data_IF_700013143311
#
_entry.id   IF_700013143311
#
_cell.length_a   1.000
_cell.length_b   1.000
_cell.length_c   1.000
_cell.angle_alpha   90.00
_cell.angle_beta   90.00
_cell.angle_gamma   90.00
#
_symmetry.space_group_name_H-M   'P 1'
#
loop_
_entity.id
_entity.type
_entity.pdbx_description
1 polymer ?
#
# COMPACT_ATOMS: atom_id res chain seq x y z
N UNK A 1 -1.82 -12.33 -25.62
CA UNK A 1 -1.71 -11.24 -24.72
C UNK A 1 -1.93 -11.77 -23.83
N UNK A 2 -1.26 -12.24 -22.70
CA UNK A 2 -1.37 -12.27 -21.30
C UNK A 2 -0.70 -10.81 -20.46
N UNK A 3 -1.65 -9.98 -20.23
CA UNK A 3 -1.37 -9.02 -19.45
C UNK A 3 -0.68 -9.57 -18.02
N UNK A 4 0.93 -9.75 -17.49
CA UNK A 4 1.32 -10.26 -16.49
C UNK A 4 0.80 -9.41 -15.42
N UNK A 5 0.00 -10.46 -14.40
CA UNK A 5 -0.56 -9.83 -13.66
C UNK A 5 0.49 -8.79 -12.06
N UNK A 6 0.12 -7.29 -12.16
CA UNK A 6 0.99 -6.48 -11.18
C UNK A 6 1.15 -7.53 -9.81
N UNK A 7 2.90 -7.94 -9.47
CA UNK A 7 3.38 -8.11 -8.61
C UNK A 7 2.78 -7.79 -7.09
N UNK A 8 1.81 -8.46 -6.07
CA UNK A 8 1.35 -7.75 -4.83
C UNK A 8 3.08 -7.64 -4.13
N UNK A 9 3.76 -7.04 -3.80
CA UNK A 9 4.44 -7.38 -2.42
C UNK A 9 3.85 -6.79 -1.20
N UNK A 10 4.20 -7.72 -0.06
CA UNK A 10 3.41 -7.88 1.20
C UNK A 10 4.54 -6.86 1.99
N UNK A 11 4.34 -5.93 2.62
CA UNK A 11 5.08 -5.10 3.37
C UNK A 11 4.60 -5.19 5.14
N UNK A 12 5.84 -4.61 5.67
CA UNK A 12 5.26 -3.98 7.01
C UNK A 12 5.40 -3.35 7.15
N UNK A 13 3.96 -2.49 7.67
CA UNK A 13 3.55 -1.15 8.15
C UNK A 13 3.49 -0.46 9.35
N UNK A 14 3.98 0.47 9.96
CA UNK A 14 3.96 1.47 10.97
C UNK A 14 2.27 2.17 10.51
N UNK A 15 1.56 1.43 11.93
CA UNK A 15 -0.17 1.88 11.87
C UNK A 15 -0.23 3.11 13.04
N UNK A 16 -0.86 3.92 13.00
CA UNK A 16 -1.84 4.58 14.19
C UNK A 16 -3.13 3.69 14.21
N UNK A 17 -3.44 3.21 14.95
CA UNK A 17 -4.87 2.88 14.83
C UNK A 17 -5.56 3.89 15.77
N UNK A 18 -6.71 4.73 14.96
CA UNK A 18 -7.14 5.83 15.92
C UNK A 18 -8.62 5.28 16.87
N UNK A 19 -8.93 5.72 17.46
CA UNK A 19 -10.00 6.18 18.76
C UNK A 19 -11.47 6.22 17.65
N UNK A 20 -11.26 6.09 16.47
CA UNK A 20 -12.34 6.30 15.74
C UNK A 20 -12.58 5.26 14.87
N UNK A 21 -11.32 4.18 15.17
CA UNK A 21 -11.57 2.68 14.02
C UNK A 21 -10.81 3.30 12.67
N UNK A 22 -10.03 4.01 12.87
CA UNK A 22 -9.00 4.08 11.25
C UNK A 22 -7.63 3.90 11.72
N UNK A 23 -7.22 3.22 10.48
CA UNK A 23 -5.75 2.85 10.20
C UNK A 23 -5.21 3.65 9.24
N UNK A 24 -4.08 4.55 9.77
CA UNK A 24 -3.29 5.94 9.15
C UNK A 24 -1.81 5.02 9.25
N UNK A 25 -1.64 4.85 8.07
CA UNK A 25 -0.45 4.46 7.81
C UNK A 25 0.87 5.27 7.86
N UNK A 26 1.99 5.54 8.75
CA UNK A 26 2.90 6.12 8.58
C UNK A 26 4.45 6.00 8.42
N UNK A 27 4.87 4.71 8.39
CA UNK A 27 5.92 4.38 7.64
C UNK A 27 5.85 2.85 7.08
N UNK A 28 6.51 2.25 6.05
CA UNK A 28 6.60 0.85 5.56
C UNK A 28 7.78 0.65 5.56
N UNK A 29 7.85 -0.89 6.02
CA UNK A 29 9.41 -1.65 6.17
C UNK A 29 9.15 -2.37 5.33
N UNK A 30 10.70 -2.39 4.52
CA UNK A 30 11.33 -3.82 3.58
C UNK A 30 12.21 -4.40 4.56
N UNK A 31 11.89 -5.66 3.49
CA UNK A 31 12.66 -6.99 4.20
C UNK A 31 14.12 -6.38 4.37
N UNK A 32 14.81 -5.82 3.19
CA UNK A 32 15.86 -5.37 3.18
C UNK A 32 16.56 -4.53 3.89
N UNK A 33 15.26 -4.09 5.29
CA UNK A 33 15.52 -3.19 6.55
C UNK A 33 15.21 -1.82 6.09
N UNK A 34 15.24 -1.09 4.73
CA UNK A 34 14.63 0.28 4.51
C UNK A 34 13.81 0.27 5.16
N UNK A 35 13.24 1.74 5.71
CA UNK A 35 12.46 2.56 6.35
C UNK A 35 12.02 3.59 5.38
N UNK A 36 10.99 3.86 4.93
CA UNK A 36 10.31 4.41 4.18
C UNK A 36 9.15 5.31 4.32
N UNK A 37 9.23 6.30 5.13
CA UNK A 37 8.18 7.35 5.68
C UNK A 37 6.55 8.14 4.96
N UNK A 38 5.65 7.71 5.42
CA UNK A 38 4.85 8.41 4.92
C UNK A 38 4.72 9.37 5.40
N UNK A 39 4.73 10.58 4.19
CA UNK A 39 5.00 12.19 4.48
C UNK A 39 3.19 12.47 4.25
N UNK A 40 2.80 11.94 3.54
CA UNK A 40 1.56 12.24 2.94
C UNK A 40 0.30 11.63 2.62
N UNK A 41 -0.87 11.72 2.88
CA UNK A 41 -1.94 11.11 2.48
C UNK A 41 -2.86 11.60 1.58
N UNK A 42 -2.92 11.66 0.57
CA UNK A 42 -4.16 12.37 -0.37
C UNK A 42 -5.05 11.64 -0.59
N UNK A 43 -5.70 10.15 -0.45
CA UNK A 43 -6.32 9.50 -1.10
C UNK A 43 -6.89 8.46 -0.24
N UNK A 44 -8.44 7.81 0.22
CA UNK A 44 -8.37 7.10 1.17
C UNK A 44 -9.75 6.60 0.43
N UNK A 45 -9.91 5.07 0.35
CA UNK A 45 -11.36 5.24 -0.38
C UNK A 45 -10.59 2.85 -0.80
N UNK A 46 -12.04 2.33 -0.36
CA UNK A 46 -12.10 1.21 -0.88
C UNK A 46 -11.95 1.04 -2.46
N UNK A 47 -11.03 -0.16 -2.90
CA UNK A 47 -10.66 -0.20 -4.22
C UNK A 47 -10.63 -1.74 -4.43
N UNK A 48 -10.96 -2.23 -5.48
CA UNK A 48 -10.12 -3.52 -5.92
C UNK A 48 -8.92 -3.07 -6.71
N UNK A 49 -8.12 -4.20 -6.17
CA UNK A 49 -6.65 -4.40 -6.48
C UNK A 49 -6.68 -4.73 -8.28
N UNK A 50 -7.07 -4.02 -9.24
CA UNK A 50 -7.37 -4.30 -10.61
C UNK A 50 -6.71 -5.61 -11.10
N UNK A 51 -5.09 -5.27 -10.66
CA UNK A 51 -4.15 -6.19 -10.45
C UNK A 51 -4.14 -7.05 -10.17
N UNK A 52 -4.63 -7.70 -9.13
CA UNK A 52 -4.03 -8.94 -8.50
C UNK A 52 -5.67 -9.44 -7.71
N UNK A 53 -6.96 -9.13 -8.07
CA UNK A 53 -8.29 -9.60 -7.44
C UNK A 53 -8.19 -9.79 -6.10
N UNK A 54 -7.21 -8.82 -5.23
CA UNK A 54 -7.50 -8.15 -4.21
C UNK A 54 -8.43 -7.62 -3.69
N UNK A 55 -9.47 -7.26 -3.01
CA UNK A 55 -10.51 -6.29 -2.30
C UNK A 55 -9.90 -5.80 -1.04
N UNK A 56 -9.90 -4.39 -0.91
CA UNK A 56 -9.10 -3.66 0.23
C UNK A 56 -9.74 -1.98 0.38
N UNK A 57 -8.67 -1.24 1.20
CA UNK A 57 -8.29 -0.26 1.14
C UNK A 57 -7.52 0.50 0.70
N UNK A 58 -7.33 1.11 -0.71
CA UNK A 58 -6.17 1.73 -1.24
C UNK A 58 -5.92 3.35 -0.16
N UNK A 59 -4.80 3.56 -0.19
CA UNK A 59 -4.06 4.47 0.27
C UNK A 59 -3.44 5.33 -0.67
N UNK A 60 -3.53 6.44 -1.29
CA UNK A 60 -2.67 7.25 -1.92
C UNK A 60 -1.47 8.20 -0.91
N UNK A 61 -0.30 7.40 -1.62
CA UNK A 61 0.39 7.83 -0.03
C UNK A 61 1.55 8.58 -0.88
N UNK A 62 2.31 9.54 -0.50
CA UNK A 62 3.75 10.56 -0.97
C UNK A 62 5.02 9.61 0.00
N UNK A 63 5.74 8.98 -0.24
CA UNK A 63 6.93 9.00 0.04
C UNK A 63 8.29 9.25 -0.72
N UNK A 64 9.24 9.90 -0.22
CA UNK A 64 10.70 10.09 -1.32
C UNK A 64 10.36 11.26 -1.97
N UNK A 65 8.62 12.10 -1.80
CA UNK A 65 8.43 12.88 -2.54
C UNK A 65 7.85 12.45 -3.58
N UNK A 66 7.85 11.08 -3.85
CA UNK A 66 6.91 9.78 -5.20
C UNK A 66 5.63 9.60 -4.65
N UNK A 67 4.40 9.88 -5.47
CA UNK A 67 3.37 9.46 -5.01
C UNK A 67 3.35 7.56 -5.58
N UNK A 68 2.86 7.15 -4.02
CA UNK A 68 2.56 5.50 -4.52
C UNK A 68 1.19 5.18 -3.64
N UNK A 69 1.05 3.96 -4.30
CA UNK A 69 -0.28 3.06 -3.84
C UNK A 69 0.24 2.00 -2.85
N UNK A 70 -0.97 2.37 -1.80
CA UNK A 70 -0.81 1.44 -1.03
C UNK A 70 -2.04 0.55 -0.21
N UNK A 71 -2.00 -0.96 -0.11
CA UNK A 71 -3.27 -1.39 -0.02
C UNK A 71 -3.17 -1.83 1.31
N UNK A 72 -4.57 -2.11 2.10
CA UNK A 72 -4.49 -2.56 3.04
C UNK A 72 -5.93 -3.53 2.55
N UNK A 73 -5.59 -4.68 2.67
CA UNK A 73 -6.10 -6.07 2.00
C UNK A 73 -7.21 -6.45 2.49
N UNK A 74 -8.31 -7.05 2.18
CA UNK A 74 -9.33 -7.65 3.39
C UNK A 74 -8.98 -8.89 3.96
N UNK A 75 -7.89 -9.30 3.64
CA UNK A 75 -7.07 -10.49 4.29
C UNK A 75 -5.69 -9.90 5.78
N UNK A 76 -6.54 -8.25 5.97
CA UNK A 76 -5.71 -7.88 6.73
C UNK A 76 -4.74 -8.10 6.82
N UNK A 77 -3.22 -7.91 5.42
CA UNK A 77 -2.04 -7.67 4.83
C UNK A 77 -2.11 -6.17 4.16
N UNK A 78 -1.12 -5.80 4.89
CA UNK A 78 -0.56 -4.68 3.54
C UNK A 78 0.31 -5.01 2.61
N UNK A 79 0.17 -4.52 1.09
CA UNK A 79 1.00 -4.38 0.13
C UNK A 79 0.95 -3.42 -0.51
N UNK A 80 1.94 -3.30 -1.12
CA UNK A 80 2.32 -2.38 -2.26
C UNK A 80 1.88 -3.36 -3.60
N UNK A 81 1.67 -2.54 -5.22
CA UNK A 81 1.60 -3.14 -6.23
C UNK A 81 2.95 -2.19 -7.02
N UNK A 82 3.33 -3.35 -7.64
CA UNK A 82 4.34 -3.09 -8.58
C UNK A 82 4.69 -3.54 -9.73
N UNK A 83 4.67 -2.30 -10.69
CA UNK A 83 4.58 -2.39 -12.22
C UNK A 83 5.84 -2.21 -12.35
N UNK A 84 5.95 -3.94 -13.11
CA UNK A 84 7.47 -4.44 -13.92
C UNK A 84 7.76 -3.33 -15.01
N UNK A 85 8.19 -1.92 -14.99
CA UNK A 85 8.66 -1.43 -16.15
C UNK A 85 9.91 -0.39 -15.43
N UNK A 86 11.39 -1.55 -15.26
CA UNK A 86 12.19 -0.94 -15.48
C UNK A 86 12.96 -1.73 -16.01
#
# INVERSE_FOLDING_TARGET
MIEESPLKIYVNVSVEFTKEGRLIPRAIHWDDGRVYEIQKITDIRRAASLAAGATGIRYTIYVDGFEKHLFYGDNHRWFVVANQNN
#
